data_IF_625642292658
#
_entry.id   IF_625642292658
#
_cell.length_a   1.000
_cell.length_b   1.000
_cell.length_c   1.000
_cell.angle_alpha   90.00
_cell.angle_beta   90.00
_cell.angle_gamma   90.00
#
_symmetry.space_group_name_H-M   'P 1'
#
loop_
_entity.id
_entity.type
_entity.pdbx_description
1 polymer ?
#
# COMPACT_ATOMS: atom_id res chain seq x y z
N UNK A 1 -10.60 -33.59 -30.08
CA UNK A 1 -10.94 -32.36 -29.27
C UNK A 1 -9.76 -31.51 -28.75
N UNK A 2 -8.56 -31.62 -29.28
CA UNK A 2 -7.65 -30.05 -29.13
C UNK A 2 -6.89 -29.63 -29.88
N UNK A 3 -6.99 -30.43 -30.99
CA UNK A 3 -6.09 -30.07 -32.50
C UNK A 3 -7.17 -29.11 -33.08
N UNK A 4 -8.09 -28.89 -32.69
CA UNK A 4 -9.19 -27.12 -33.56
C UNK A 4 -9.86 -26.64 -32.80
N UNK A 5 -9.39 -26.39 -31.82
CA UNK A 5 -9.72 -24.98 -30.91
C UNK A 5 -8.70 -24.08 -31.14
N UNK A 6 -9.38 -22.76 -31.25
CA UNK A 6 -8.40 -21.47 -31.14
C UNK A 6 -8.19 -21.02 -30.13
N UNK A 7 -6.71 -20.67 -30.32
CA UNK A 7 -5.65 -20.10 -28.80
C UNK A 7 -6.85 -19.73 -28.12
N UNK A 8 -7.85 -18.71 -28.31
CA UNK A 8 -8.35 -18.24 -27.12
C UNK A 8 -9.49 -18.91 -26.69
N UNK A 9 -10.18 -19.75 -27.04
CA UNK A 9 -10.92 -20.68 -26.61
C UNK A 9 -10.62 -21.99 -26.21
N UNK A 10 -8.95 -22.42 -26.00
CA UNK A 10 -7.96 -22.96 -25.34
C UNK A 10 -8.08 -22.36 -23.71
N UNK A 11 -7.67 -21.12 -24.00
CA UNK A 11 -7.65 -20.33 -22.89
C UNK A 11 -8.50 -19.95 -21.84
N UNK A 12 -9.65 -19.99 -22.29
CA UNK A 12 -10.98 -19.94 -21.62
C UNK A 12 -11.38 -20.96 -21.51
N UNK A 13 -11.31 -22.16 -22.24
CA UNK A 13 -11.47 -23.72 -21.45
C UNK A 13 -10.55 -23.86 -20.20
N UNK A 14 -9.41 -23.33 -20.24
CA UNK A 14 -8.51 -23.50 -19.14
C UNK A 14 -9.12 -22.90 -17.93
N UNK A 15 -9.87 -22.00 -17.83
CA UNK A 15 -10.23 -21.32 -16.42
C UNK A 15 -11.47 -22.10 -15.99
N UNK A 16 -12.19 -23.39 -17.06
CA UNK A 16 -13.10 -24.16 -16.38
C UNK A 16 -12.26 -25.43 -15.86
N UNK A 17 -11.08 -25.74 -15.65
CA UNK A 17 -10.44 -27.12 -14.79
C UNK A 17 -10.81 -26.76 -13.95
N UNK A 18 -11.17 -27.94 -12.98
CA UNK A 18 -11.12 -28.25 -11.45
C UNK A 18 -9.96 -27.40 -10.98
N UNK A 19 -8.81 -27.14 -11.21
CA UNK A 19 -7.52 -26.63 -10.55
C UNK A 19 -7.33 -25.29 -10.85
N UNK A 20 -7.85 -25.04 -11.64
CA UNK A 20 -7.58 -23.26 -12.50
C UNK A 20 -8.55 -22.32 -11.06
N UNK A 21 -7.56 -21.51 -10.79
CA UNK A 21 -8.28 -20.69 -9.58
C UNK A 21 -8.98 -20.27 -9.73
N UNK A 22 -9.88 -19.82 -11.09
CA UNK A 22 -11.46 -19.22 -11.24
C UNK A 22 -11.54 -19.91 -10.72
N UNK A 23 -12.26 -21.49 -11.06
CA UNK A 23 -12.62 -22.41 -10.45
C UNK A 23 -12.68 -22.88 -9.07
N UNK A 24 -11.67 -22.60 -8.72
CA UNK A 24 -11.24 -22.62 -6.87
C UNK A 24 -12.17 -21.17 -6.37
N UNK A 25 -12.02 -20.32 -7.02
CA UNK A 25 -12.38 -18.73 -6.70
C UNK A 25 -14.20 -19.25 -6.46
N UNK A 26 -15.00 -19.57 -7.60
CA UNK A 26 -16.17 -19.75 -8.15
C UNK A 26 -17.01 -20.78 -6.50
N UNK A 27 -15.95 -22.54 -6.61
CA UNK A 27 -16.19 -22.98 -5.60
C UNK A 27 -16.21 -22.45 -4.22
N UNK A 28 -15.27 -21.68 -3.43
CA UNK A 28 -15.21 -20.91 -2.43
C UNK A 28 -15.97 -20.38 -2.40
N UNK A 29 -17.10 -19.73 -3.52
CA UNK A 29 -18.44 -18.69 -2.95
C UNK A 29 -19.42 -19.63 -2.90
N UNK A 30 -19.48 -20.51 -3.13
CA UNK A 30 -20.83 -21.82 -2.80
C UNK A 30 -20.34 -22.41 -1.97
N UNK A 31 -19.07 -22.50 -1.02
CA UNK A 31 -18.87 -23.32 0.03
C UNK A 31 -18.87 -22.34 1.10
N UNK A 32 -19.73 -22.92 2.45
CA UNK A 32 -20.13 -22.42 3.69
C UNK A 32 -18.72 -22.36 4.18
N UNK A 33 -18.08 -21.22 5.09
CA UNK A 33 -16.98 -20.26 5.63
C UNK A 33 -16.19 -21.81 6.27
N UNK A 34 -16.70 -22.37 6.69
CA UNK A 34 -15.87 -23.90 8.08
C UNK A 34 -15.50 -24.38 6.97
N UNK A 35 -16.27 -24.91 5.67
CA UNK A 35 -15.72 -25.43 4.76
C UNK A 35 -14.21 -25.84 4.42
N UNK A 36 -13.78 -24.16 3.93
CA UNK A 36 -12.73 -23.75 3.39
C UNK A 36 -11.53 -24.58 3.56
N UNK A 37 -10.75 -24.88 3.06
CA UNK A 37 -9.45 -25.57 3.14
C UNK A 37 -7.93 -24.03 3.67
N UNK A 38 -7.98 -24.18 5.05
CA UNK A 38 -6.69 -23.94 5.87
C UNK A 38 -5.40 -24.21 4.65
N UNK A 39 -5.48 -23.20 4.53
CA UNK A 39 -4.16 -23.43 3.78
C UNK A 39 -2.81 -23.39 4.67
N UNK A 40 -1.82 -24.78 4.33
CA UNK A 40 -0.93 -25.58 5.02
C UNK A 40 0.36 -25.37 4.57
N UNK A 41 0.82 -23.81 4.36
CA UNK A 41 1.96 -24.42 4.12
C UNK A 41 3.00 -23.59 4.86
N UNK A 42 3.85 -24.45 5.49
CA UNK A 42 5.03 -24.16 6.67
C UNK A 42 5.38 -22.71 6.68
N UNK A 43 6.10 -22.15 5.41
CA UNK A 43 6.23 -20.65 5.48
C UNK A 43 5.48 -19.69 5.78
N UNK A 44 4.00 -20.01 5.15
CA UNK A 44 2.59 -19.16 5.74
C UNK A 44 2.82 -18.67 7.24
N UNK A 45 2.99 -19.76 7.89
CA UNK A 45 3.14 -19.26 9.25
C UNK A 45 4.59 -18.13 10.01
N UNK A 46 5.45 -17.91 9.26
CA UNK A 46 6.33 -16.99 9.53
C UNK A 46 6.07 -15.46 9.23
N UNK A 47 5.06 -15.58 7.82
CA UNK A 47 4.78 -14.28 7.55
C UNK A 47 3.61 -13.56 8.48
N UNK A 48 3.43 -12.91 9.30
CA UNK A 48 2.19 -12.51 9.69
C UNK A 48 0.65 -12.61 8.72
N UNK A 49 0.10 -12.81 9.11
CA UNK A 49 -0.92 -12.84 8.48
C UNK A 49 -1.68 -11.28 8.15
N UNK A 50 -1.17 -10.55 8.86
CA UNK A 50 -1.42 -8.91 8.94
C UNK A 50 -0.67 -8.85 7.07
N UNK A 51 0.50 -9.25 7.16
CA UNK A 51 0.93 -9.00 5.33
C UNK A 51 0.65 -9.49 4.35
N UNK A 52 0.69 -10.67 4.53
CA UNK A 52 -0.31 -11.63 3.37
C UNK A 52 -0.63 -12.46 3.39
N UNK A 53 -1.90 -13.06 3.35
CA UNK A 53 -2.85 -14.28 3.62
C UNK A 53 -2.28 -14.86 2.13
N UNK A 54 -2.04 -15.84 2.06
CA UNK A 54 -2.09 -16.77 1.02
C UNK A 54 -2.79 -17.30 0.60
N UNK A 55 -3.60 -17.28 -0.72
CA UNK A 55 -4.42 -18.18 -0.91
C UNK A 55 -4.06 -18.41 -2.34
N UNK A 56 -4.90 -19.66 -2.79
CA UNK A 56 -5.11 -20.76 -3.83
C UNK A 56 -5.95 -19.77 -5.13
N UNK A 57 -6.84 -19.65 -4.94
CA UNK A 57 -7.66 -19.09 -5.64
C UNK A 57 -7.55 -17.10 -6.20
N UNK A 58 -6.15 -17.18 -6.12
CA UNK A 58 -5.93 -15.47 -6.65
C UNK A 58 -4.53 -16.11 -7.08
N UNK A 59 -4.51 -15.24 -8.69
CA UNK A 59 -3.05 -14.78 -9.19
C UNK A 59 -2.63 -13.13 -9.88
N UNK A 60 -1.86 -12.84 -9.45
CA UNK A 60 -1.22 -11.97 -9.90
C UNK A 60 -1.40 -11.56 -11.34
N UNK A 61 -1.84 -10.45 -12.18
CA UNK A 61 -1.29 -10.50 -13.13
C UNK A 61 -0.17 -10.09 -13.99
N UNK A 62 0.33 -10.70 -14.95
CA UNK A 62 1.44 -10.62 -15.33
C UNK A 62 1.88 -9.40 -15.76
N UNK A 63 1.18 -9.01 -15.41
CA UNK A 63 1.84 -7.20 -15.96
C UNK A 63 2.17 -6.96 -14.70
N UNK A 64 1.64 -6.92 -13.49
CA UNK A 64 1.64 -6.44 -11.70
C UNK A 64 3.53 -7.26 -11.70
N UNK A 65 2.93 -8.67 -12.31
CA UNK A 65 4.59 -9.43 -11.98
C UNK A 65 5.68 -8.87 -12.89
N UNK A 66 5.71 -8.44 -14.02
CA UNK A 66 6.47 -7.45 -14.39
C UNK A 66 6.79 -6.34 -13.75
N UNK A 67 6.48 -5.87 -13.64
CA UNK A 67 6.53 -3.97 -13.14
C UNK A 67 7.16 -4.18 -11.74
N UNK A 68 6.77 -5.21 -10.54
CA UNK A 68 6.99 -5.24 -10.23
C UNK A 68 8.54 -6.23 -9.96
N UNK A 69 9.21 -6.98 -10.74
CA UNK A 69 10.25 -7.02 -11.13
C UNK A 69 11.07 -6.42 -11.66
N UNK A 70 10.77 -5.49 -12.71
CA UNK A 70 11.06 -3.90 -12.91
C UNK A 70 12.16 -3.44 -11.77
N UNK A 71 10.64 -2.91 -10.74
CA UNK A 71 11.22 -1.90 -9.90
C UNK A 71 12.29 -2.40 -8.83
N UNK A 72 12.16 -3.85 -8.62
CA UNK A 72 13.17 -4.53 -8.04
C UNK A 72 14.46 -4.51 -8.39
N UNK A 73 14.39 -4.58 -9.61
CA UNK A 73 16.10 -4.24 -10.90
C UNK A 73 16.18 -2.85 -10.40
N UNK A 74 15.25 -1.77 -10.61
CA UNK A 74 15.94 -0.68 -10.55
C UNK A 74 15.81 0.05 -8.87
N UNK A 75 15.30 -0.69 -7.83
CA UNK A 75 15.78 -0.47 -6.92
C UNK A 75 17.14 -0.56 -6.33
N UNK A 76 17.53 -2.25 -6.94
CA UNK A 76 18.87 -2.17 -6.41
C UNK A 76 19.91 -1.39 -7.40
N UNK A 77 19.29 -1.01 -8.67
CA UNK A 77 20.67 -0.45 -9.26
C UNK A 77 20.67 1.12 -8.64
N UNK A 78 19.47 1.85 -8.56
CA UNK A 78 19.58 2.90 -7.67
C UNK A 78 19.98 2.80 -6.60
N UNK A 79 19.65 2.02 -5.77
CA UNK A 79 20.43 1.62 -4.16
C UNK A 79 22.29 2.02 -4.30
N UNK A 80 22.47 0.79 -5.15
CA UNK A 80 24.13 0.34 -5.17
C UNK A 80 25.13 1.87 -6.35
N UNK A 81 24.23 2.93 -7.29
CA UNK A 81 25.07 4.02 -7.89
C UNK A 81 24.31 4.56 -6.82
N UNK A 82 23.55 4.87 -5.90
CA UNK A 82 23.63 5.98 -4.99
C UNK A 82 24.55 5.88 -3.83
N UNK A 83 25.68 4.52 -3.38
CA UNK A 83 26.17 3.92 -2.33
C UNK A 83 27.72 4.21 -3.34
N UNK A 84 27.88 4.16 -4.63
CA UNK A 84 29.03 4.20 -5.04
C UNK A 84 29.33 5.64 -5.59
N UNK A 85 28.57 6.43 -5.73
CA UNK A 85 28.64 7.98 -6.05
C UNK A 85 28.61 9.05 -5.01
N UNK A 86 27.80 8.22 -3.84
CA UNK A 86 27.54 9.39 -2.71
C UNK A 86 28.90 9.33 -1.45
N UNK A 87 29.08 8.16 -1.62
CA UNK A 87 30.14 8.07 -0.13
C UNK A 87 31.35 8.48 -0.40
N UNK A 88 31.99 8.53 -1.56
CA UNK A 88 33.28 9.13 -1.83
C UNK A 88 33.05 10.77 -2.01
N UNK A 89 32.09 11.04 -2.63
CA UNK A 89 31.90 12.54 -2.12
C UNK A 89 31.40 13.10 -1.08
N UNK A 90 31.14 12.30 -0.09
CA UNK A 90 30.84 12.44 1.91
C UNK A 90 32.18 12.48 1.95
N UNK A 91 33.18 11.42 1.85
CA UNK A 91 34.00 11.55 2.42
C UNK A 91 35.36 12.65 2.29
N UNK A 92 35.12 13.10 0.93
CA UNK A 92 35.99 14.40 0.59
C UNK A 92 35.52 15.79 1.27
N UNK A 93 33.98 15.71 1.36
CA UNK A 93 33.05 17.08 1.77
C UNK A 93 33.49 16.86 3.50
N UNK A 94 33.75 15.71 4.15
CA UNK A 94 34.22 15.73 5.62
C UNK A 94 35.73 16.40 5.73
N UNK A 95 36.71 15.87 4.72
CA UNK A 95 37.89 16.27 4.74
C UNK A 95 38.15 17.59 4.46
N UNK A 96 37.03 18.26 3.91
CA UNK A 96 37.06 19.94 3.44
C UNK A 96 36.73 20.38 4.63
N UNK A 97 35.41 20.50 5.33
CA UNK A 97 34.81 20.32 6.29
C UNK A 97 35.79 20.48 7.20
N UNK A 98 36.40 19.25 7.94
CA UNK A 98 37.47 19.63 8.98
C UNK A 98 38.70 20.52 8.58
N UNK A 99 38.86 20.88 7.65
CA UNK A 99 40.09 21.60 7.40
C UNK A 99 39.62 22.91 7.56
N UNK A 100 38.37 23.09 7.15
CA UNK A 100 37.58 24.73 7.07
C UNK A 100 37.27 24.71 8.44
N UNK A 101 37.06 24.12 9.36
CA UNK A 101 36.57 24.06 11.21
C UNK A 101 38.11 24.48 11.97
N UNK A 102 39.14 23.94 11.46
CA UNK A 102 40.55 24.02 11.87
C UNK A 102 41.08 25.18 11.63
N UNK A 103 40.90 25.73 10.56
CA UNK A 103 41.38 27.72 9.82
C UNK A 103 40.66 28.47 10.96
N UNK A 104 39.08 28.18 10.75
CA UNK A 104 38.27 29.23 11.84
C UNK A 104 38.75 29.10 13.13
N UNK A 105 38.92 27.96 13.91
CA UNK A 105 39.56 27.85 15.05
C UNK A 105 40.71 28.53 15.56
N UNK A 106 41.72 28.27 14.13
CA UNK A 106 43.05 29.34 14.42
C UNK A 106 42.94 30.75 14.15
N UNK A 107 41.59 30.86 13.49
CA UNK A 107 41.38 32.60 13.63
C UNK A 107 41.03 33.24 14.49
N UNK A 108 39.88 32.03 15.27
CA UNK A 108 39.23 32.71 16.37
C UNK A 108 39.97 32.81 17.93
N UNK A 109 41.03 31.60 17.95
CA UNK A 109 42.12 31.60 19.13
C UNK A 109 43.05 33.34 18.64
N UNK A 110 43.68 33.65 17.31
CA UNK A 110 44.84 34.70 17.20
C UNK A 110 44.29 35.77 17.90
N UNK A 111 42.58 36.04 18.17
CA UNK A 111 42.26 37.36 18.66
C UNK A 111 41.64 37.33 20.20
N UNK A 112 42.45 36.24 21.11
CA UNK A 112 42.27 36.19 22.24
C UNK A 112 43.06 36.27 23.08
N UNK A 113 44.41 36.46 22.39
CA UNK A 113 45.83 36.47 22.92
C UNK A 113 47.50 36.35 22.02
N UNK A 114 47.53 37.25 22.33
CA UNK A 114 49.17 38.06 21.87
C UNK A 114 50.54 36.43 21.86
N UNK A 115 50.91 36.40 20.83
CA UNK A 115 52.19 36.47 20.11
C UNK A 115 52.75 35.76 21.85
N UNK A 116 53.13 34.28 21.49
CA UNK A 116 54.56 33.91 21.70
C UNK A 116 54.64 31.97 20.79
N UNK A 117 55.63 32.16 19.68
CA UNK A 117 56.50 30.93 19.68
C UNK A 117 55.85 29.82 18.97
N UNK A 118 55.83 30.26 17.46
CA UNK A 118 56.03 29.65 16.23
C UNK A 118 56.93 27.96 16.69
N UNK A 119 56.52 27.01 17.17
CA UNK A 119 57.38 25.93 17.53
C UNK A 119 56.17 24.83 18.07
N UNK A 120 56.09 23.19 17.49
CA UNK A 120 55.58 22.02 17.65
C UNK A 120 54.04 22.60 17.16
N UNK A 121 53.49 22.14 15.55
CA UNK A 121 52.81 21.65 15.69
C UNK A 121 52.24 20.26 16.26
N UNK A 122 51.81 20.58 17.33
CA UNK A 122 51.20 19.13 17.78
C UNK A 122 49.45 18.89 17.46
N UNK A 123 49.39 17.18 17.30
CA UNK A 123 47.73 17.71 16.14
C UNK A 123 46.48 18.05 17.66
N UNK A 124 46.46 19.12 18.06
CA UNK A 124 45.26 19.11 18.73
C UNK A 124 44.19 19.12 18.33
N UNK A 125 43.54 17.79 18.89
CA UNK A 125 42.05 17.49 18.84
C UNK A 125 41.24 18.58 18.87
N UNK A 126 40.41 19.16 17.92
CA UNK A 126 39.75 20.08 17.68
C UNK A 126 38.65 19.44 18.79
N UNK A 127 38.28 20.48 19.92
CA UNK A 127 37.21 20.24 20.62
C UNK A 127 35.95 20.43 20.06
N UNK A 128 35.61 20.15 18.88
CA UNK A 128 34.49 19.60 17.92
C UNK A 128 34.40 18.65 16.84
N UNK A 129 34.72 17.66 17.19
CA UNK A 129 34.63 16.54 16.14
C UNK A 129 33.89 16.69 14.97
N UNK A 130 33.95 17.22 13.85
CA UNK A 130 33.28 17.18 12.78
C UNK A 130 32.16 15.79 13.19
N UNK A 131 31.11 15.60 12.94
CA UNK A 131 30.05 14.49 13.16
C UNK A 131 30.73 13.51 10.96
N UNK A 132 31.08 12.04 11.73
CA UNK A 132 31.59 11.11 10.24
C UNK A 132 29.91 10.97 9.75
N UNK A 133 30.08 11.87 8.46
CA UNK A 133 29.06 11.90 7.12
C UNK A 133 28.57 10.02 6.62
N UNK A 134 29.40 9.24 6.79
CA UNK A 134 29.33 8.03 5.74
C UNK A 134 28.59 7.18 6.75
N UNK A 135 28.51 6.92 8.15
CA UNK A 135 27.84 6.32 9.19
C UNK A 135 26.13 6.50 9.06
N UNK A 136 25.75 8.11 9.34
CA UNK A 136 24.37 7.95 9.26
C UNK A 136 24.36 7.89 7.75
N UNK A 137 24.84 8.01 6.42
CA UNK A 137 24.35 8.24 5.07
C UNK A 137 24.02 6.98 5.33
N UNK A 138 24.92 5.52 5.15
CA UNK A 138 24.68 4.17 5.12
C UNK A 138 23.47 3.30 5.70
N UNK A 139 23.42 4.24 6.90
CA UNK A 139 22.11 3.69 8.21
C UNK A 139 20.56 4.22 7.13
N UNK A 140 20.87 5.31 6.50
CA UNK A 140 19.44 5.99 6.31
C UNK A 140 19.30 5.75 4.64
N UNK A 141 20.11 5.36 3.92
CA UNK A 141 20.31 4.15 2.78
C UNK A 141 19.54 2.93 2.93
N UNK A 142 19.61 2.62 3.70
CA UNK A 142 19.09 1.20 4.88
C UNK A 142 17.70 0.98 5.14
N UNK A 143 17.37 2.25 6.01
CA UNK A 143 16.30 2.51 5.75
C UNK A 143 14.84 2.53 5.03
N UNK A 144 16.06 3.39 4.04
CA UNK A 144 14.92 4.23 3.14
C UNK A 144 14.68 2.50 1.93
N UNK A 145 15.43 1.58 2.20
CA UNK A 145 14.96 0.37 1.20
C UNK A 145 14.51 -0.25 2.08
N UNK A 146 14.40 -0.42 3.45
CA UNK A 146 13.74 -1.45 3.95
C UNK A 146 12.64 -0.68 4.10
N UNK A 147 12.09 0.17 4.43
CA UNK A 147 10.64 1.42 4.12
C UNK A 147 10.10 1.13 2.94
N UNK A 148 10.99 1.42 1.36
CA UNK A 148 10.16 1.15 0.41
C UNK A 148 9.86 -0.45 0.13
N UNK A 149 10.17 -1.49 0.42
CA UNK A 149 10.41 -2.60 0.43
C UNK A 149 9.09 -2.94 1.39
N UNK A 150 9.01 -2.47 2.00
CA UNK A 150 7.34 -2.54 3.00
C UNK A 150 6.58 -2.13 2.57
N UNK A 151 6.78 -0.57 2.21
CA UNK A 151 5.46 -0.23 1.63
C UNK A 151 5.21 -0.79 0.21
N UNK A 152 5.97 -1.74 -0.72
CA UNK A 152 5.91 -2.17 -1.74
C UNK A 152 5.20 -3.80 -1.54
N UNK A 153 5.38 -4.31 -0.62
CA UNK A 153 4.36 -5.38 -0.37
C UNK A 153 3.18 -5.14 -0.03
N UNK A 154 3.00 -3.89 1.24
CA UNK A 154 1.70 -3.60 1.46
C UNK A 154 0.76 -3.46 0.05
N UNK A 155 1.42 -2.53 -0.43
CA UNK A 155 0.50 -2.11 -2.16
C UNK A 155 0.19 -3.32 -2.41
N UNK A 156 1.20 -4.07 -2.73
CA UNK A 156 0.71 -6.14 -3.44
C UNK A 156 -0.42 -6.42 -2.66
N UNK A 157 -0.12 -6.66 -1.16
CA UNK A 157 -1.85 -6.99 -0.43
C UNK A 157 -3.19 -6.58 -1.02
N UNK A 158 -2.94 -5.06 -0.62
CA UNK A 158 -4.05 -3.99 -1.49
C UNK A 158 -4.65 -4.33 -2.62
N UNK A 159 -3.43 -4.12 -3.81
CA UNK A 159 -4.08 -4.78 -5.01
C UNK A 159 -4.96 -5.76 -4.44
N UNK A 160 -4.49 -6.80 -4.21
CA UNK A 160 -5.75 -7.69 -4.42
C UNK A 160 -6.48 -7.54 -3.63
N UNK A 161 -6.52 -7.07 -2.20
CA UNK A 161 -7.51 -6.62 -1.03
C UNK A 161 -8.92 -5.90 -1.71
N UNK A 162 -8.76 -5.03 -2.69
CA UNK A 162 -9.18 -4.20 -3.57
C UNK A 162 -9.50 -4.44 -4.85
N UNK A 163 -8.64 -5.76 -5.59
CA UNK A 163 -9.49 -6.52 -6.75
C UNK A 163 -11.34 -7.30 -6.16
N UNK A 164 -10.97 -7.54 -5.19
CA UNK A 164 -12.03 -8.38 -4.90
C UNK A 164 -13.18 -7.49 -3.97
N UNK A 165 -12.29 -6.45 -3.42
CA UNK A 165 -13.61 -5.50 -3.04
C UNK A 165 -14.68 -4.58 -4.25
N UNK A 166 -13.31 -4.65 -5.42
CA UNK A 166 -14.29 -4.49 -6.69
C UNK A 166 -14.93 -5.59 -7.42
N UNK A 167 -14.56 -7.05 -7.65
CA UNK A 167 -15.79 -7.91 -7.69
C UNK A 167 -16.77 -7.89 -7.04
N UNK A 168 -17.08 -7.67 -5.59
CA UNK A 168 -17.68 -7.58 -4.73
C UNK A 168 -18.58 -6.25 -5.27
N UNK A 169 -18.12 -5.52 -5.72
CA UNK A 169 -19.13 -4.12 -5.89
C UNK A 169 -18.86 -3.34 -4.74
N UNK A 170 -18.12 -3.43 -3.86
CA UNK A 170 -17.88 -2.53 -2.80
C UNK A 170 -16.99 -1.64 -2.91
N UNK A 171 -17.53 -0.30 -2.63
CA UNK A 171 -16.81 1.34 -2.96
C UNK A 171 -16.60 1.92 -1.81
N UNK A 172 -15.94 0.99 -0.82
CA UNK A 172 -15.34 1.82 0.52
C UNK A 172 -14.07 2.07 0.30
N UNK A 173 -13.07 1.80 -0.69
CA UNK A 173 -11.51 2.15 0.03
C UNK A 173 -11.60 2.38 -1.93
N UNK A 174 -12.35 2.29 -2.84
CA UNK A 174 -12.08 2.41 -4.34
C UNK A 174 -13.62 3.27 -5.28
N UNK A 175 -13.49 4.03 -5.77
CA UNK A 175 -14.34 5.22 -6.07
C UNK A 175 -15.33 4.35 -7.22
N UNK A 176 -16.98 4.43 -7.07
CA UNK A 176 -17.23 3.26 -8.05
C UNK A 176 -17.25 3.74 -9.37
N UNK A 177 -17.22 2.64 -10.09
CA UNK A 177 -17.19 2.79 -11.48
C UNK A 177 -18.32 3.68 -12.10
N UNK A 178 -18.24 5.27 -12.82
CA UNK A 178 -18.99 5.67 -13.38
C UNK A 178 -18.77 5.74 -15.11
N UNK A 179 -20.23 5.21 -15.61
CA UNK A 179 -20.22 5.53 -17.14
C UNK A 179 -19.41 6.57 -18.20
N UNK A 180 -19.68 7.92 -17.32
CA UNK A 180 -18.71 9.28 -18.08
C UNK A 180 -17.83 9.07 -18.30
N UNK A 181 -16.53 7.90 -17.20
CA UNK A 181 -15.50 7.80 -17.24
C UNK A 181 -14.34 6.88 -17.78
N UNK A 182 -15.10 6.04 -18.56
CA UNK A 182 -14.54 5.08 -19.53
C UNK A 182 -13.49 5.09 -19.79
N UNK A 183 -13.64 6.14 -20.60
CA UNK A 183 -12.27 6.67 -21.29
C UNK A 183 -11.04 6.86 -20.14
N UNK A 184 -11.36 7.72 -18.98
CA UNK A 184 -10.05 7.81 -17.96
C UNK A 184 -10.05 6.93 -17.38
N UNK A 185 -10.42 5.72 -17.04
CA UNK A 185 -10.26 4.41 -16.85
C UNK A 185 -9.65 4.09 -17.71
N UNK A 186 -9.76 3.74 -18.82
CA UNK A 186 -9.03 3.04 -19.91
C UNK A 186 -7.28 4.00 -19.80
N UNK A 187 -7.13 5.35 -20.16
CA UNK A 187 -6.16 5.98 -19.91
C UNK A 187 -5.46 6.09 -18.42
N UNK A 188 -5.93 5.62 -17.50
CA UNK A 188 -5.32 5.59 -16.30
C UNK A 188 -4.70 3.86 -16.31
N UNK A 189 -5.43 3.14 -16.94
CA UNK A 189 -4.74 1.66 -17.13
C UNK A 189 -3.40 1.73 -17.64
N UNK A 190 -3.29 2.50 -18.86
CA UNK A 190 -2.37 2.21 -20.03
C UNK A 190 -1.25 3.37 -18.91
N UNK A 191 -1.45 4.14 -18.29
CA UNK A 191 -0.31 5.10 -17.25
C UNK A 191 0.35 4.15 -16.11
N UNK A 192 -0.95 3.40 -15.95
CA UNK A 192 -0.44 2.69 -14.45
C UNK A 192 0.97 2.33 -13.87
N UNK A 193 1.62 1.65 -14.91
CA UNK A 193 3.30 0.94 -14.93
C UNK A 193 4.03 2.27 -15.32
N UNK A 194 3.92 2.90 -15.68
CA UNK A 194 4.88 4.01 -16.33
C UNK A 194 4.88 5.15 -14.63
N UNK A 195 4.16 5.68 -13.62
CA UNK A 195 3.20 6.43 -12.95
C UNK A 195 3.90 5.60 -11.28
N UNK A 196 3.77 4.44 -11.67
CA UNK A 196 3.98 3.75 -10.54
C UNK A 196 5.55 3.45 -10.26
N UNK A 197 6.73 3.49 -11.60
CA UNK A 197 7.61 3.43 -11.62
C UNK A 197 8.24 4.56 -11.00
N UNK A 198 7.64 5.53 -11.86
CA UNK A 198 8.28 7.26 -11.39
C UNK A 198 7.64 7.69 -10.21
N UNK A 199 6.66 7.29 -9.84
CA UNK A 199 6.72 8.10 -7.88
C UNK A 199 7.49 6.82 -7.07
N UNK A 200 7.48 5.67 -7.42
CA UNK A 200 8.49 5.25 -6.67
C UNK A 200 9.98 5.78 -6.67
N UNK A 201 10.32 6.03 -7.66
CA UNK A 201 12.14 6.19 -7.79
C UNK A 201 11.82 8.12 -7.06
N UNK A 202 10.76 8.94 -7.19
CA UNK A 202 10.83 10.03 -6.52
C UNK A 202 10.56 10.04 -5.00
N UNK A 203 9.70 9.17 -4.42
CA UNK A 203 9.62 8.80 -3.17
C UNK A 203 10.57 8.18 -2.45
N UNK A 204 11.45 7.37 -3.12
CA UNK A 204 12.48 6.61 -2.36
C UNK A 204 13.64 8.30 -2.45
N UNK A 205 13.85 9.07 -3.57
CA UNK A 205 14.53 10.14 -3.47
C UNK A 205 14.48 11.08 -2.26
N UNK A 206 12.99 11.00 -2.03
CA UNK A 206 12.40 12.66 -0.73
C UNK A 206 12.35 11.61 0.48
N UNK A 207 12.21 9.65 0.77
CA UNK A 207 12.21 9.48 1.96
C UNK A 207 14.20 9.51 2.09
N UNK A 208 14.96 9.30 1.07
CA UNK A 208 16.63 8.89 1.47
C UNK A 208 16.72 10.41 1.94
N UNK A 209 16.25 11.46 1.74
CA UNK A 209 16.37 12.92 1.71
C UNK A 209 16.42 13.41 3.38
N UNK A 210 15.12 12.18 3.50
CA UNK A 210 14.57 12.82 5.22
C UNK A 210 15.53 11.99 5.87
N UNK A 211 15.13 10.43 5.75
CA UNK A 211 16.11 9.83 6.63
C UNK A 211 17.64 9.85 6.45
N UNK A 212 18.57 10.98 5.77
CA UNK A 212 19.62 11.47 5.94
C UNK A 212 19.68 12.81 6.78
N UNK A 213 18.97 13.40 6.66
CA UNK A 213 18.82 14.79 7.52
C UNK A 213 18.88 13.98 9.06
N UNK A 214 17.69 12.83 9.43
CA UNK A 214 17.32 12.78 10.33
C UNK A 214 18.66 11.76 11.25
N UNK A 215 18.89 10.95 10.52
CA UNK A 215 20.39 10.04 10.79
C UNK A 215 21.70 11.14 10.87
N UNK A 216 21.90 12.13 10.37
CA UNK A 216 23.03 13.26 10.92
C UNK A 216 22.32 14.23 11.81
N UNK A 217 21.10 14.57 12.17
CA UNK A 217 20.72 14.89 13.45
C UNK A 217 20.83 14.10 14.44
N UNK A 218 20.91 12.53 14.17
CA UNK A 218 20.79 11.64 15.65
C UNK A 218 22.39 11.78 16.00
N UNK A 219 23.32 11.30 14.51
CA UNK A 219 24.38 11.70 15.11
C UNK A 219 25.33 12.80 15.19
N UNK A 220 24.82 14.06 15.18
CA UNK A 220 25.47 15.22 15.99
C UNK A 220 24.59 15.07 17.54
N UNK A 221 23.75 14.79 17.33
CA UNK A 221 23.38 14.83 18.85
C UNK A 221 23.88 13.52 19.76
N UNK A 222 24.72 12.62 19.11
CA UNK A 222 25.41 11.96 20.15
C UNK A 222 27.04 12.17 20.56
N UNK A 223 27.10 12.89 19.15
CA UNK A 223 28.72 13.26 19.56
C UNK A 223 28.53 14.54 20.21
N UNK A 224 28.11 15.49 20.04
CA UNK A 224 28.14 16.74 20.72
C UNK A 224 27.81 16.76 22.35
N UNK A 225 27.18 15.54 22.86
CA UNK A 225 27.19 15.18 23.92
C UNK A 225 26.20 15.72 24.51
N UNK A 226 25.34 16.93 24.19
CA UNK A 226 24.62 18.16 24.72
C UNK A 226 23.10 17.75 25.16
N UNK A 227 23.89 17.07 26.51
CA UNK A 227 22.76 16.54 27.37
C UNK A 227 21.56 17.64 27.44
N UNK A 228 22.38 19.02 27.99
CA UNK A 228 21.56 20.09 28.15
C UNK A 228 20.79 20.92 26.98
N UNK A 229 21.20 20.43 26.38
CA UNK A 229 19.75 20.96 24.94
C UNK A 229 18.75 20.32 24.81
N UNK A 230 18.88 18.85 24.58
CA UNK A 230 17.70 17.62 24.49
C UNK A 230 17.12 17.85 25.73
N UNK A 231 17.65 17.94 27.38
CA UNK A 231 17.14 18.06 28.35
C UNK A 231 16.14 19.85 28.74
N UNK A 232 16.68 20.72 27.78
CA UNK A 232 15.95 21.60 27.84
C UNK A 232 14.35 21.83 26.38
N UNK A 233 14.87 20.99 25.44
CA UNK A 233 13.72 20.84 24.42
C UNK A 233 12.41 19.37 25.56
N UNK A 234 13.17 18.82 25.68
CA UNK A 234 12.62 18.02 26.68
C UNK A 234 11.99 18.52 27.56
N UNK A 235 12.14 19.15 28.50
CA UNK A 235 11.36 20.35 29.38
C UNK A 235 10.68 21.32 29.08
N UNK A 236 10.20 21.77 27.90
CA UNK A 236 9.66 22.72 27.33
C UNK A 236 8.59 21.99 26.56
N UNK A 237 8.97 20.86 25.91
CA UNK A 237 7.75 19.66 25.50
C UNK A 237 6.69 19.12 26.65
N UNK A 238 7.59 18.60 27.33
CA UNK A 238 6.38 17.53 28.51
C UNK A 238 6.01 18.15 29.03
N UNK A 239 5.80 19.67 29.64
CA UNK A 239 5.12 20.14 30.15
C UNK A 239 3.13 20.07 29.38
N UNK A 240 3.99 20.77 28.08
CA UNK A 240 2.91 21.23 27.01
C UNK A 240 2.29 19.49 26.76
N UNK A 241 2.82 18.51 26.42
CA UNK A 241 2.17 17.39 25.95
C UNK A 241 1.05 16.90 27.24
N UNK A 242 2.10 16.83 28.38
CA UNK A 242 0.77 16.31 30.22
C UNK A 242 0.12 17.21 29.74
N UNK A 243 -0.33 18.63 29.54
CA UNK A 243 -1.44 19.21 29.81
C UNK A 243 -2.29 18.72 28.67
N UNK A 244 -1.79 18.41 27.84
CA UNK A 244 -2.74 17.93 26.39
C UNK A 244 -3.45 16.37 26.50
N UNK A 245 -3.16 15.64 27.63
CA UNK A 245 -3.36 14.64 27.71
C UNK A 245 -3.99 14.56 28.99
N UNK A 246 -3.47 15.41 30.16
CA UNK A 246 -4.21 15.92 30.84
C UNK A 246 -5.89 16.39 30.78
N UNK A 247 -5.66 17.30 29.76
CA UNK A 247 -7.26 17.89 29.68
C UNK A 247 -8.15 17.15 28.71
N UNK A 248 -7.15 15.97 27.78
CA UNK A 248 -8.09 14.60 26.72
C UNK A 248 -8.81 13.86 28.25
N UNK A 249 -7.99 13.47 28.98
CA UNK A 249 -8.69 12.78 29.76
C UNK A 249 -10.06 13.47 31.04
N UNK A 250 -9.42 14.38 31.42
CA UNK A 250 -10.15 15.33 32.29
C UNK A 250 -11.46 15.17 31.16
N UNK A 251 -11.48 15.98 29.91
CA UNK A 251 -12.43 16.06 29.10
C UNK A 251 -13.42 14.52 28.99
N UNK A 252 -13.10 13.72 29.01
CA UNK A 252 -13.46 12.01 28.78
C UNK A 252 -14.41 11.84 29.84
N UNK A 253 -13.38 12.14 31.30
CA UNK A 253 -14.11 11.68 32.42
C UNK A 253 -15.25 12.72 33.21
N UNK A 254 -15.07 13.91 32.44
CA UNK A 254 -16.67 15.08 32.32
C UNK A 254 -17.66 14.19 31.70
N UNK A 255 -17.15 14.57 30.48
CA UNK A 255 -18.19 13.79 29.37
C UNK A 255 -18.92 12.59 29.66
N UNK A 256 -18.02 11.05 30.60
CA UNK A 256 -19.02 10.08 30.72
C UNK A 256 -19.37 10.37 31.67
N UNK A 257 -19.00 10.97 33.04
CA UNK A 257 -19.70 10.64 34.67
C UNK A 257 -20.95 11.72 34.58
N UNK A 258 -20.88 13.29 33.62
CA UNK A 258 -21.20 14.62 34.54
C UNK A 258 -22.37 14.96 33.50
N UNK A 259 -21.72 14.98 32.25
CA UNK A 259 -22.79 15.24 30.69
C UNK A 259 -23.20 14.19 30.06
N UNK A 260 -23.01 12.75 29.39
CA UNK A 260 -24.20 12.27 29.34
C UNK A 260 -24.49 11.27 30.13
N UNK A 261 -25.83 10.74 29.55
CA UNK A 261 -26.77 10.09 30.36
C UNK A 261 -25.98 8.07 30.19
N UNK A 262 -26.53 7.72 31.46
CA UNK A 262 -25.91 5.97 31.26
C UNK A 262 -24.55 6.00 31.09
N UNK A 263 -23.53 6.68 31.53
CA UNK A 263 -21.84 7.04 31.48
C UNK A 263 -21.24 6.57 29.74
N UNK A 264 -22.30 7.14 29.03
CA UNK A 264 -21.76 7.26 27.65
C UNK A 264 -22.26 6.35 26.84
N UNK A 265 -23.11 5.31 27.33
CA UNK A 265 -24.12 4.15 26.41
C UNK A 265 -24.83 5.19 25.39
N UNK A 266 -25.37 5.99 25.97
CA UNK A 266 -26.26 6.93 25.09
C UNK A 266 -26.16 8.30 25.02
N UNK A 267 -25.71 8.65 23.59
CA UNK A 267 -25.61 10.52 23.02
C UNK A 267 -26.99 11.63 23.75
N UNK A 268 -27.18 10.83 25.03
CA UNK A 268 -28.04 12.22 25.23
C UNK A 268 -27.59 12.83 26.61
N UNK A 269 -27.97 13.92 26.47
CA UNK A 269 -26.90 15.29 27.96
C UNK A 269 -27.88 15.01 28.60
N UNK A 270 -27.85 14.70 29.86
CA UNK A 270 -28.32 14.90 31.23
C UNK A 270 -28.34 16.34 31.49
N UNK A 271 -27.18 17.00 31.76
CA UNK A 271 -26.95 18.46 32.96
C UNK A 271 -26.36 19.54 31.37
N UNK A 272 -27.32 19.60 30.98
CA UNK A 272 -27.16 20.79 29.76
C UNK A 272 -26.75 21.91 30.34
N UNK A 273 -26.83 22.53 31.37
CA UNK A 273 -27.12 23.65 31.97
C UNK A 273 -24.99 23.77 32.28
N UNK A 274 -24.55 22.79 32.92
CA UNK A 274 -23.46 22.62 33.09
C UNK A 274 -22.70 22.31 32.40
N UNK A 275 -22.23 21.88 31.30
CA UNK A 275 -21.76 21.46 29.86
C UNK A 275 -21.72 22.86 29.43
N UNK A 276 -22.42 24.09 29.11
CA UNK A 276 -22.73 24.78 28.71
C UNK A 276 -21.16 26.09 29.44
N UNK A 277 -21.63 26.18 30.84
CA UNK A 277 -20.72 26.80 31.62
C UNK A 277 -19.43 25.62 31.41
N UNK A 278 -18.94 24.65 31.11
CA UNK A 278 -17.60 24.37 31.03
C UNK A 278 -17.47 24.64 29.73
N UNK A 279 -17.88 24.47 28.37
CA UNK A 279 -17.61 24.55 27.16
C UNK A 279 -17.16 26.47 27.48
N UNK A 280 -17.95 27.39 27.76
CA UNK A 280 -17.55 28.62 27.68
C UNK A 280 -16.03 28.69 29.50
N UNK A 281 -16.04 28.23 30.22
CA UNK A 281 -14.51 28.02 30.43
C UNK A 281 -13.27 27.31 29.95
N UNK A 282 -13.71 26.41 29.20
CA UNK A 282 -12.64 25.93 28.26
C UNK A 282 -12.50 26.54 26.98
N UNK A 283 -12.86 27.52 26.90
CA UNK A 283 -13.18 28.24 25.04
C UNK A 283 -11.45 28.43 24.96
N UNK A 284 -11.27 29.47 25.85
CA UNK A 284 -9.36 29.71 25.92
C UNK A 284 -8.50 28.59 25.88
N UNK A 285 -8.59 27.69 26.61
CA UNK A 285 -7.79 26.57 26.47
C UNK A 285 -8.03 25.42 25.48
N UNK A 286 -8.98 25.41 24.92
CA UNK A 286 -9.59 24.82 23.83
C UNK A 286 -8.98 25.72 22.14
N UNK A 287 -9.09 27.04 22.62
CA UNK A 287 -8.53 27.50 21.65
C UNK A 287 -6.76 27.39 21.08
N UNK A 288 -5.81 27.42 22.39
CA UNK A 288 -4.73 26.97 22.41
C UNK A 288 -3.94 26.18 22.08
N UNK A 289 -4.81 25.07 22.58
CA UNK A 289 -4.77 23.40 22.20
C UNK A 289 -5.02 23.23 20.15
N UNK A 290 -6.00 23.78 19.89
CA UNK A 290 -5.91 24.17 18.47
C UNK A 290 -5.10 24.49 17.26
N UNK A 291 -4.50 25.26 18.28
CA UNK A 291 -3.21 25.98 17.44
C UNK A 291 -1.96 24.70 17.29
N UNK A 292 -1.84 24.49 18.70
CA UNK A 292 -0.97 23.06 18.76
C UNK A 292 -1.49 21.93 17.67
N UNK A 293 -2.96 21.93 17.86
CA UNK A 293 -3.30 20.39 16.62
C UNK A 293 -3.01 21.06 15.87
N UNK A 294 -3.17 22.14 14.93
CA UNK A 294 -2.85 22.47 14.00
C UNK A 294 -1.80 22.14 13.29
N UNK A 295 -0.43 22.67 14.02
CA UNK A 295 0.93 22.26 13.97
C UNK A 295 1.10 20.83 13.70
N UNK A 296 0.86 19.66 14.79
CA UNK A 296 0.58 18.18 14.42
C UNK A 296 -0.37 17.83 13.44
N UNK A 297 -1.18 18.58 12.96
CA UNK A 297 -1.96 18.28 11.65
C UNK A 297 -1.25 18.36 10.32
N UNK A 298 -0.29 19.38 10.27
CA UNK A 298 0.43 19.48 9.27
C UNK A 298 1.65 18.25 9.77
N UNK A 299 2.64 18.27 10.55
CA UNK A 299 3.57 17.11 10.52
C UNK A 299 2.59 15.74 10.38
N UNK A 300 1.76 15.53 10.77
CA UNK A 300 1.50 14.30 10.51
C UNK A 300 1.08 13.92 8.97
N UNK A 301 0.76 15.16 8.21
CA UNK A 301 0.84 15.44 6.89
C UNK A 301 1.56 15.33 5.67
N UNK A 302 2.49 15.91 6.37
CA UNK A 302 3.88 15.45 6.08
C UNK A 302 4.76 14.48 6.45
N UNK A 303 3.86 13.66 7.21
CA UNK A 303 4.92 12.43 6.99
C UNK A 303 4.31 11.70 6.81
N UNK A 304 3.04 11.58 6.41
CA UNK A 304 1.95 10.45 5.81
C UNK A 304 2.31 10.35 4.23
N UNK A 305 2.34 11.79 3.94
CA UNK A 305 2.30 12.23 2.21
C UNK A 305 4.44 11.43 1.66
N UNK A 306 5.21 11.59 2.64
CA UNK A 306 6.62 11.19 2.19
C UNK A 306 6.22 9.58 2.30
N UNK A 307 5.66 8.73 2.97
CA UNK A 307 5.67 7.67 3.25
C UNK A 307 4.88 6.59 2.37
N UNK A 308 4.00 7.79 1.69
CA UNK A 308 2.57 7.21 0.95
C UNK A 308 3.33 7.25 -0.68
N UNK A 309 4.24 8.20 -0.28
CA UNK A 309 4.54 8.55 -1.81
C UNK A 309 4.83 7.62 -2.83
N UNK A 310 5.63 6.40 -1.91
CA UNK A 310 5.62 4.94 -3.15
C UNK A 310 4.68 4.43 -3.76
N UNK A 311 3.52 4.60 -2.71
CA UNK A 311 1.94 4.16 -3.28
C UNK A 311 1.07 4.72 -4.20
N UNK A 312 0.17 3.92 -5.13
CA UNK A 312 -0.74 4.45 -5.86
C UNK A 312 -2.14 4.43 -5.36
N UNK A 313 -1.63 3.36 -3.99
CA UNK A 313 -3.24 3.56 -3.37
C UNK A 313 -4.11 4.10 -2.42
N UNK A 314 -3.25 5.30 -2.19
CA UNK A 314 -3.87 5.93 -1.38
C UNK A 314 -3.15 7.28 -2.14
N UNK A 315 -4.51 8.77 -1.89
CA UNK A 315 -4.39 9.85 -2.38
C UNK A 315 -4.04 10.68 -1.20
N UNK A 316 -3.14 11.47 -1.41
CA UNK A 316 -2.51 12.29 -0.24
C UNK A 316 -3.58 13.70 -0.66
N UNK A 317 -4.34 14.22 -1.37
CA UNK A 317 -5.14 14.53 -1.35
C UNK A 317 -6.53 14.87 -0.73
N UNK A 318 -7.04 13.90 -0.24
CA UNK A 318 -8.13 13.58 0.15
C UNK A 318 -9.20 13.09 -0.31
N UNK A 319 -10.53 12.56 0.38
CA UNK A 319 -11.45 11.64 -0.52
C UNK A 319 -12.53 12.60 -1.38
N UNK A 320 -12.62 14.02 -1.11
CA UNK A 320 -12.84 14.70 -2.40
C UNK A 320 -11.80 15.36 -3.32
N UNK A 321 -10.95 15.30 -3.49
CA UNK A 321 -10.01 15.90 -4.21
C UNK A 321 -8.95 14.63 -4.84
N UNK A 322 -9.61 13.08 -4.56
CA UNK A 322 -8.58 11.77 -5.31
C UNK A 322 -8.62 12.03 -6.79
N UNK A 323 -9.77 12.62 -7.30
CA UNK A 323 -9.85 12.68 -8.72
C UNK A 323 -8.53 13.64 -9.30
N UNK A 324 -8.24 14.71 -8.66
CA UNK A 324 -7.18 15.54 -8.89
C UNK A 324 -5.60 14.76 -8.88
N UNK A 325 -5.36 13.95 -8.31
CA UNK A 325 -4.16 12.97 -8.05
C UNK A 325 -4.25 11.74 -9.09
N UNK A 326 -3.27 11.98 -10.34
CA UNK A 326 -2.78 11.50 -11.40
C UNK A 326 -2.25 10.00 -11.40
N UNK A 327 -1.61 10.07 -10.32
CA UNK A 327 -1.20 8.16 -9.58
C UNK A 327 -2.49 7.96 -8.98
N UNK A 328 -3.40 8.15 -8.51
CA UNK A 328 -4.73 7.32 -7.78
C UNK A 328 -5.20 7.09 -9.06
N UNK A 329 -5.78 8.20 -9.91
CA UNK A 329 -6.02 7.78 -10.91
C UNK A 329 -6.14 6.76 -11.73
N UNK A 330 -4.66 6.74 -11.74
CA UNK A 330 -3.97 5.68 -12.87
C UNK A 330 -4.57 4.44 -12.37
N UNK A 331 -4.02 4.38 -11.21
CA UNK A 331 -4.64 2.71 -10.13
C UNK A 331 -5.81 2.46 -9.91
N UNK A 332 -7.30 3.59 -9.90
CA UNK A 332 -8.03 2.83 -10.13
C UNK A 332 -8.55 2.62 -11.44
N UNK A 333 -8.02 3.21 -12.60
CA UNK A 333 -8.06 2.48 -13.69
C UNK A 333 -7.62 1.19 -14.24
N UNK A 334 -6.58 1.11 -13.75
CA UNK A 334 -5.91 -0.18 -13.05
C UNK A 334 -6.93 -1.47 -12.24
N UNK A 335 -7.54 -1.30 -11.49
CA UNK A 335 -8.34 -1.74 -10.70
C UNK A 335 -9.64 -2.15 -11.75
N UNK A 336 -10.00 -1.26 -12.10
CA UNK A 336 -11.14 -1.31 -12.41
C UNK A 336 -10.88 -2.05 -14.25
N UNK A 337 -10.47 -1.78 -14.90
CA UNK A 337 -10.17 -2.70 -15.94
C UNK A 337 -9.48 -4.42 -15.93
N UNK A 338 -8.42 -4.23 -14.81
CA UNK A 338 -8.47 -5.41 -14.45
C UNK A 338 -9.84 -6.85 -13.87
N UNK A 339 -10.83 -5.79 -13.32
CA UNK A 339 -11.68 -6.03 -12.77
C UNK A 339 -13.31 -6.51 -13.87
N UNK A 340 -13.19 -5.34 -14.58
CA UNK A 340 -13.70 -6.14 -16.19
C UNK A 340 -13.51 -6.91 -17.11
N UNK A 341 -11.87 -7.40 -17.48
CA UNK A 341 -11.91 -8.66 -18.27
C UNK A 341 -11.08 -9.45 -17.45
N UNK A 342 -11.34 -9.71 -16.34
CA UNK A 342 -10.30 -10.83 -15.53
C UNK A 342 -11.75 -11.50 -14.27
N UNK A 343 -13.28 -11.16 -14.41
CA UNK A 343 -13.78 -11.23 -13.41
C UNK A 343 -13.60 -12.76 -13.20
N UNK A 344 -13.61 -13.44 -12.24
CA UNK A 344 -13.31 -14.55 -12.15
C UNK A 344 -15.01 -15.42 -12.44
N UNK A 345 -15.87 -15.25 -12.08
CA UNK A 345 -17.13 -15.89 -12.31
C UNK A 345 -17.42 -15.80 -13.21
N UNK A 346 -17.43 -14.97 -14.32
CA UNK A 346 -17.71 -14.25 -15.56
C UNK A 346 -16.94 -15.61 -16.25
N UNK A 347 -15.48 -15.40 -16.25
CA UNK A 347 -15.09 -16.33 -17.10
C UNK A 347 -15.16 -17.62 -16.84
N UNK A 348 -15.38 -18.29 -15.97
CA UNK A 348 -16.03 -19.72 -15.61
C UNK A 348 -17.30 -19.72 -16.01
N UNK A 349 -18.49 -18.98 -15.94
CA UNK A 349 -19.60 -19.14 -16.68
C UNK A 349 -19.64 -19.35 -18.13
N UNK A 350 -18.74 -18.15 -18.85
CA UNK A 350 -18.27 -17.88 -20.40
C UNK A 350 -18.05 -19.66 -20.61
N UNK A 351 -17.00 -19.57 -19.87
CA UNK A 351 -16.07 -21.15 -20.38
C UNK A 351 -16.98 -22.45 -20.02
N UNK A 352 -18.02 -22.61 -19.04
CA UNK A 352 -18.86 -23.43 -19.11
C UNK A 352 -19.63 -23.60 -20.41
N UNK A 353 -20.59 -22.30 -20.65
CA UNK A 353 -21.30 -21.84 -22.06
C UNK A 353 -20.64 -22.96 -23.08
N UNK A 354 -19.13 -22.45 -23.31
CA UNK A 354 -18.50 -22.87 -24.81
C UNK A 354 -17.99 -24.19 -24.38
N UNK A 355 -18.09 -25.04 -23.55
CA UNK A 355 -17.60 -26.26 -23.17
C UNK A 355 -18.80 -26.71 -23.50
N UNK A 356 -20.11 -26.84 -22.92
CA UNK A 356 -20.94 -27.25 -23.57
C UNK A 356 -21.90 -26.99 -24.90
N UNK A 357 -21.41 -26.14 -25.74
CA UNK A 357 -21.42 -25.70 -27.11
C UNK A 357 -20.70 -26.54 -28.23
N UNK A 358 -19.16 -26.61 -27.42
CA UNK A 358 -18.10 -27.53 -27.66
C UNK A 358 -18.89 -28.89 -27.69
N UNK A 359 -19.34 -29.48 -26.95
CA UNK A 359 -19.65 -30.66 -26.56
C UNK A 359 -21.08 -30.81 -27.41
N UNK A 360 -21.87 -29.90 -27.64
CA UNK A 360 -22.65 -30.29 -28.26
C UNK A 360 -23.13 -30.70 -29.78
N UNK A 361 -21.66 -29.77 -30.66
CA UNK A 361 -21.04 -29.89 -31.90
C UNK A 361 -20.35 -31.17 -31.96
N UNK A 362 -19.73 -31.64 -31.16
CA UNK A 362 -18.95 -32.87 -30.79
C UNK A 362 -19.95 -34.17 -31.06
N UNK A 363 -20.90 -34.12 -30.47
CA UNK A 363 -22.08 -35.42 -29.97
C UNK A 363 -22.90 -34.99 -31.43
N UNK A 364 -22.81 -34.10 -32.25
CA UNK A 364 -24.13 -33.76 -33.46
C UNK A 364 -23.14 -34.44 -34.58
N UNK A 365 -21.54 -33.94 -34.76
CA UNK A 365 -20.94 -34.58 -35.67
C UNK A 365 -20.54 -36.25 -35.55
N UNK A 366 -20.27 -36.65 -34.59
CA UNK A 366 -20.70 -37.80 -34.11
C UNK A 366 -21.69 -38.46 -34.66
N UNK A 367 -22.84 -37.90 -34.17
CA UNK A 367 -23.86 -38.26 -34.62
C UNK A 367 -24.25 -38.60 -36.01
N UNK A 368 -23.82 -37.46 -36.70
CA UNK A 368 -24.10 -37.13 -38.41
C UNK A 368 -23.07 -38.51 -38.78
N UNK A 369 -21.75 -38.63 -38.29
CA UNK A 369 -20.82 -39.40 -38.93
C UNK A 369 -21.85 -41.03 -38.52
N UNK A 370 -22.05 -41.54 -36.84
CA UNK A 370 -23.01 -42.51 -37.08
C UNK A 370 -24.32 -42.68 -37.93
N UNK A 371 -25.00 -41.88 -38.28
CA UNK A 371 -26.21 -41.57 -39.29
C UNK A 371 -25.71 -42.02 -40.76
N UNK A 372 -24.74 -41.39 -40.96
CA UNK A 372 -23.78 -42.55 -42.36
C UNK A 372 -23.43 -43.63 -42.48
N UNK A 373 -22.99 -44.21 -41.47
CA UNK A 373 -22.83 -45.57 -41.31
C UNK A 373 -24.27 -46.49 -40.69
N UNK A 374 -25.14 -46.22 -39.74
CA UNK A 374 -26.16 -47.02 -39.75
C UNK A 374 -27.74 -47.12 -40.19
N UNK A 375 -28.00 -45.87 -40.99
CA UNK A 375 -29.01 -45.75 -41.79
C UNK A 375 -30.46 -45.53 -41.20
N UNK A 376 -30.41 -45.48 -39.62
CA UNK A 376 -31.63 -45.64 -39.04
C UNK A 376 -31.50 -44.48 -38.17
N UNK A 377 -32.89 -43.55 -38.59
CA UNK A 377 -33.32 -41.83 -38.38
C UNK A 377 -33.86 -42.08 -37.45
N UNK A 378 -34.75 -42.71 -37.08
CA UNK A 378 -36.07 -43.04 -36.42
C UNK A 378 -35.94 -42.55 -34.68
N UNK A 379 -34.83 -43.63 -34.25
CA UNK A 379 -34.98 -44.55 -33.08
C UNK A 379 -33.62 -42.97 -32.61
N UNK A 380 -32.83 -42.75 -33.08
CA UNK A 380 -31.81 -41.27 -32.65
C UNK A 380 -32.75 -40.31 -32.56
N UNK A 381 -34.00 -39.77 -33.04
CA UNK A 381 -34.83 -38.70 -32.55
C UNK A 381 -35.58 -39.14 -31.65
N UNK A 382 -36.42 -40.06 -31.16
CA UNK A 382 -37.26 -40.36 -30.36
C UNK A 382 -36.26 -40.02 -28.91
N UNK A 383 -35.59 -40.78 -28.59
CA UNK A 383 -34.27 -40.65 -27.44
C UNK A 383 -34.30 -39.40 -26.95
N UNK A 384 -33.76 -38.67 -28.00
CA UNK A 384 -32.92 -37.26 -27.82
C UNK A 384 -34.25 -36.57 -27.12
N UNK A 385 -35.70 -36.92 -27.72
CA UNK A 385 -36.36 -35.56 -27.41
C UNK A 385 -37.02 -35.85 -25.92
N UNK A 386 -37.20 -37.37 -25.73
CA UNK A 386 -37.43 -37.45 -24.15
C UNK A 386 -35.99 -37.19 -23.59
N UNK A 387 -34.90 -36.88 -23.68
CA UNK A 387 -33.87 -36.77 -22.68
C UNK A 387 -34.24 -34.90 -22.71
N UNK A 388 -34.45 -34.55 -23.33
CA UNK A 388 -34.81 -32.68 -23.62
C UNK A 388 -35.47 -32.39 -22.09
N UNK A 389 -36.96 -33.53 -21.95
CA UNK A 389 -38.20 -33.57 -21.72
C UNK A 389 -37.52 -33.66 -20.42
N UNK A 390 -36.62 -34.45 -19.96
CA UNK A 390 -36.32 -34.73 -18.65
C UNK A 390 -35.15 -33.91 -18.09
N UNK A 391 -34.43 -33.18 -18.70
CA UNK A 391 -33.53 -32.19 -18.48
C UNK A 391 -34.45 -30.59 -18.40
N UNK A 392 -35.37 -30.52 -18.90
CA UNK A 392 -36.18 -29.28 -18.49
C UNK A 392 -37.29 -29.60 -17.14
N UNK A 393 -37.44 -30.88 -17.25
CA UNK A 393 -38.27 -31.20 -15.47
C UNK A 393 -37.09 -31.10 -14.67
N UNK A 394 -35.82 -31.44 -14.36
CA UNK A 394 -34.55 -31.32 -13.79
C UNK A 394 -34.13 -29.74 -13.65
N UNK A 395 -34.35 -28.78 -14.64
CA UNK A 395 -34.08 -27.60 -14.59
C UNK A 395 -35.50 -26.52 -14.13
N UNK A 396 -36.33 -27.34 -14.04
CA UNK A 396 -37.81 -26.45 -13.32
C UNK A 396 -37.73 -27.16 -11.73
N UNK A 397 -37.05 -28.11 -11.47
CA UNK A 397 -37.10 -28.18 -9.84
C UNK A 397 -36.01 -26.89 -9.05
N UNK A 398 -34.90 -26.88 -10.42
CA UNK A 398 -33.36 -26.27 -9.24
C UNK A 398 -34.05 -24.40 -9.42
N UNK A 399 -35.59 -23.90 -10.63
CA UNK A 399 -35.59 -22.80 -10.06
C UNK A 399 -36.37 -22.71 -9.28
#
# INVERSE_FOLDING_TARGET
MLLTLTREERILLRASQPNSSEMLYVRNLFRSADQRPRTCHLFGRLIPKFIYEWRDDFYFSTRVLCVYSSIIFLLFFITVQACVQILPTLHSIQITMQTFFNVISVFNDNNENTMYSITEIKPQQSEFPVPNLQRPYVLAVTLTVLITIIQLLALLANIRRNLFQSFRGDDSEIPRRQRSKYISYAIGNMHFAGYFIGYLIWGYIIIAIFASILCICIEALIIYRNARFLEYILKAIIPTLLLIYFKKYLNMLLAQYIFLQHYGKVLAINNRRMLMIFIYFNFFLDAFLGFISSIIRLIKSVMAGMLYMCRLDYSPLGRKLELYDGGFNAYCGFIHSECVHRHPVMLVFVSHMLRQCKMKQFLHNRAFDDLIINNDKSFMMISNDQRKKSLRAIHKWHL
#
